data_IF_563898022358
#
_entry.id   IF_563898022358
#
_cell.length_a   1.000
_cell.length_b   1.000
_cell.length_c   1.000
_cell.angle_alpha   90.00
_cell.angle_beta   90.00
_cell.angle_gamma   90.00
#
_symmetry.space_group_name_H-M   'P 1'
#
loop_
_entity.id
_entity.type
_entity.pdbx_description
1 polymer ?
#
# COMPACT_ATOMS: atom_id res chain seq x y z
N UNK A 1 -2.78 -5.42 13.14
CA UNK A 1 -2.89 -4.37 14.34
C UNK A 1 -4.04 -3.32 13.89
N UNK A 2 -4.56 -2.63 14.61
CA UNK A 2 -5.19 -1.72 14.83
C UNK A 2 -5.08 -0.27 14.83
N UNK A 3 -5.12 0.36 13.66
CA UNK A 3 -4.47 1.60 13.77
C UNK A 3 -5.93 2.67 13.86
N UNK A 4 -6.02 3.75 14.42
CA UNK A 4 -6.61 4.60 13.97
C UNK A 4 -6.60 5.04 12.40
N UNK A 5 -8.09 5.55 11.89
CA UNK A 5 -7.93 6.31 10.66
C UNK A 5 -6.92 7.22 10.30
N UNK A 6 -6.16 8.18 11.43
CA UNK A 6 -5.59 9.14 11.29
C UNK A 6 -4.13 8.37 11.43
N UNK A 7 -3.81 7.91 12.15
CA UNK A 7 -2.27 7.05 12.50
C UNK A 7 -2.33 6.14 10.96
N UNK A 8 -2.91 5.49 10.38
CA UNK A 8 -3.16 4.92 9.25
C UNK A 8 -2.77 5.84 8.32
N UNK A 9 -3.75 6.99 7.72
CA UNK A 9 -3.58 7.73 7.17
C UNK A 9 -1.93 8.32 7.08
N UNK A 10 -1.39 8.69 8.15
CA UNK A 10 -0.44 9.45 8.18
C UNK A 10 0.91 8.66 7.78
N UNK A 11 0.71 7.31 8.38
CA UNK A 11 1.83 6.01 8.33
C UNK A 11 2.18 5.96 6.64
N UNK A 12 0.74 5.49 5.64
CA UNK A 12 0.72 5.52 4.32
C UNK A 12 0.83 6.84 3.64
N UNK A 13 0.80 8.13 4.06
CA UNK A 13 1.61 9.21 3.63
C UNK A 13 2.71 9.24 3.56
N UNK A 14 3.46 9.16 5.24
CA UNK A 14 4.76 9.10 5.25
C UNK A 14 5.99 8.00 4.33
N UNK A 15 5.56 6.84 3.78
CA UNK A 15 5.14 5.79 2.65
C UNK A 15 5.67 6.34 1.55
N UNK A 16 4.30 6.93 1.25
CA UNK A 16 4.34 7.37 -0.08
C UNK A 16 5.26 8.85 -0.16
N UNK A 17 5.44 9.43 0.52
CA UNK A 17 6.33 10.68 0.74
C UNK A 17 7.77 10.35 0.15
N UNK A 18 8.13 9.40 0.69
CA UNK A 18 9.46 8.60 0.44
C UNK A 18 9.96 7.92 -1.21
N UNK A 19 9.10 7.30 -1.10
CA UNK A 19 8.81 6.35 -2.41
C UNK A 19 8.33 7.46 -3.63
N UNK A 20 7.31 7.99 -3.42
CA UNK A 20 6.08 8.51 -4.46
C UNK A 20 5.35 9.57 -4.58
N UNK A 21 5.30 10.49 -4.04
CA UNK A 21 4.69 11.81 -3.69
C UNK A 21 3.33 11.84 -4.35
N UNK A 22 3.52 11.69 -5.40
CA UNK A 22 2.64 11.77 -6.37
C UNK A 22 1.34 10.61 -5.56
N UNK A 23 1.79 9.94 -5.01
CA UNK A 23 0.19 8.92 -4.55
C UNK A 23 0.26 9.24 -2.85
N UNK A 24 0.47 10.45 -2.64
CA UNK A 24 -0.05 10.73 -1.30
C UNK A 24 -1.52 10.81 -0.97
N UNK A 25 -2.02 11.56 -2.56
CA UNK A 25 -3.16 12.19 -2.43
C UNK A 25 -4.20 11.05 -2.54
N UNK A 26 -4.27 9.50 -2.88
CA UNK A 26 -4.72 8.02 -2.62
C UNK A 26 -4.36 7.64 -1.17
N UNK A 27 -3.86 8.25 -0.52
CA UNK A 27 -3.98 7.80 0.88
C UNK A 27 -5.47 7.81 1.60
N UNK A 28 -6.05 9.01 1.18
CA UNK A 28 -7.27 9.03 2.02
C UNK A 28 -8.43 7.95 1.26
N UNK A 29 -8.60 8.13 0.53
CA UNK A 29 -8.90 6.05 -0.54
C UNK A 29 -8.93 5.22 0.16
N UNK A 30 -7.54 5.21 0.27
CA UNK A 30 -6.91 3.60 0.79
C UNK A 30 -7.68 3.31 1.71
N UNK A 31 -7.47 4.63 2.47
CA UNK A 31 -7.86 4.53 3.89
C UNK A 31 -9.31 4.36 4.15
N UNK A 32 -10.20 4.95 3.37
CA UNK A 32 -11.46 4.72 3.40
C UNK A 32 -12.22 3.26 3.05
N UNK A 33 -11.12 2.44 1.89
CA UNK A 33 -11.30 1.33 0.91
C UNK A 33 -10.78 0.41 2.06
N UNK A 34 -9.88 0.55 2.59
CA UNK A 34 -9.50 -0.48 3.22
C UNK A 34 -9.36 -0.29 4.74
N UNK A 35 -9.98 0.14 5.78
CA UNK A 35 -10.22 0.28 7.44
C UNK A 35 -9.53 -0.82 7.96
N UNK A 36 -10.19 -2.16 7.63
CA UNK A 36 -9.85 -3.04 8.24
C UNK A 36 -8.79 -4.20 7.92
N UNK A 37 -8.00 -4.04 6.59
CA UNK A 37 -7.21 -4.46 5.75
C UNK A 37 -5.60 -4.01 5.72
N UNK A 38 -5.81 -3.18 6.70
CA UNK A 38 -4.36 -2.19 6.74
C UNK A 38 -2.74 -3.10 6.70
N UNK A 39 -2.90 -4.02 7.25
CA UNK A 39 -1.62 -5.06 7.12
C UNK A 39 -1.37 -5.21 5.75
N UNK A 40 -2.42 -6.10 5.42
CA UNK A 40 -2.76 -6.53 3.80
C UNK A 40 -2.16 -4.97 2.93
N UNK A 41 -2.71 -4.17 2.71
CA UNK A 41 -1.82 -3.16 2.55
C UNK A 41 -0.98 -2.50 2.51
N UNK A 42 -0.14 -2.38 3.83
CA UNK A 42 1.30 -2.27 3.99
C UNK A 42 2.07 -3.36 3.29
N UNK A 43 1.76 -4.73 3.51
CA UNK A 43 2.58 -5.88 2.57
C UNK A 43 2.57 -5.87 1.22
N UNK A 44 1.24 -5.26 0.47
CA UNK A 44 0.91 -5.32 -0.61
C UNK A 44 2.10 -4.17 -0.86
N UNK A 45 2.00 -3.10 -0.87
CA UNK A 45 2.77 -1.91 -0.98
C UNK A 45 4.45 -2.31 -0.49
N UNK A 46 4.85 -2.90 0.46
CA UNK A 46 6.10 -3.29 0.29
C UNK A 46 6.82 -4.21 -0.57
N UNK A 47 5.69 -5.10 -0.84
CA UNK A 47 6.08 -5.87 -2.08
C UNK A 47 6.31 -5.28 -3.46
N UNK A 48 5.27 -4.11 -3.64
CA UNK A 48 5.09 -3.46 -5.01
C UNK A 48 6.45 -2.37 -4.47
N UNK A 49 7.11 -2.17 -3.76
CA UNK A 49 8.14 -1.41 -3.79
C UNK A 49 9.37 -1.72 -4.19
N UNK A 50 9.30 -3.00 -3.34
CA UNK A 50 10.50 -3.54 -3.38
C UNK A 50 10.47 -4.32 -4.18
N UNK A 51 9.74 -4.49 -5.54
CA UNK A 51 10.29 -5.15 -6.43
C UNK A 51 10.36 -3.74 -7.48
N UNK A 52 10.22 -2.36 -7.64
CA UNK A 52 10.70 -1.80 -7.92
C UNK A 52 12.10 -1.35 -8.01
N UNK A 53 12.79 -1.05 -6.51
CA UNK A 53 14.27 -1.41 -6.61
C UNK A 53 15.32 -2.28 -7.42
N UNK A 54 14.61 -3.59 -8.26
CA UNK A 54 15.49 -3.60 -9.30
C UNK A 54 15.41 -3.51 -10.52
N UNK A 55 14.31 -2.31 -10.71
CA UNK A 55 13.85 -2.36 -12.23
C UNK A 55 13.26 -0.70 -12.39
N UNK A 56 14.07 0.05 -12.89
CA UNK A 56 14.19 1.15 -12.79
C UNK A 56 12.91 2.15 -13.74
N UNK A 57 12.02 1.23 -14.16
CA UNK A 57 10.88 1.36 -14.72
C UNK A 57 9.29 1.30 -14.47
N UNK A 58 8.74 0.77 -13.02
CA UNK A 58 7.56 0.16 -12.95
C UNK A 58 6.80 1.70 -12.20
N UNK A 59 6.53 2.40 -13.11
CA UNK A 59 5.39 3.70 -12.52
C UNK A 59 4.44 2.30 -11.66
N UNK A 60 4.29 2.70 -10.37
CA UNK A 60 3.11 2.45 -9.81
C UNK A 60 1.85 2.66 -10.08
N UNK A 61 1.30 1.93 -10.67
CA UNK A 61 -0.38 2.85 -11.22
C UNK A 61 -1.21 2.44 -9.81
N UNK A 62 -2.27 3.58 -9.87
CA UNK A 62 -3.00 3.51 -8.48
C UNK A 62 -3.94 2.02 -8.80
N UNK A 63 -4.32 2.19 -9.67
CA UNK A 63 -4.89 0.44 -9.58
C UNK A 63 -4.64 -0.59 -9.10
N UNK A 64 -3.04 -0.29 -9.57
CA UNK A 64 -2.03 -1.76 -8.68
C UNK A 64 -2.01 -1.42 -7.36
N UNK A 65 -1.80 -0.48 -6.65
CA UNK A 65 -2.31 -0.06 -5.51
C UNK A 65 -3.90 -0.71 -4.75
N UNK A 66 -4.79 -0.18 -5.23
CA UNK A 66 -6.04 -0.45 -5.00
C UNK A 66 -6.57 -1.95 -5.26
N UNK A 67 -6.05 -2.85 -6.55
CA UNK A 67 -6.18 -4.41 -6.90
C UNK A 67 -5.67 -5.02 -5.60
N UNK A 68 -5.88 -4.64 -4.27
CA UNK A 68 -5.42 -5.35 -3.04
C UNK A 68 -6.41 -6.71 -3.46
N UNK A 69 -5.63 -8.29 -3.58
CA UNK A 69 -6.16 -9.24 -3.78
C UNK A 69 -6.78 -9.63 -2.73
N UNK A 70 -8.19 -10.11 -2.50
CA UNK A 70 -8.78 -10.62 -0.95
C UNK A 70 -8.17 -11.96 -0.97
N UNK A 71 -7.40 -11.93 -0.14
CA UNK A 71 -6.19 -13.14 0.20
C UNK A 71 -7.31 -14.37 0.48
N UNK A 72 -6.86 -15.66 -0.43
CA UNK A 72 -6.40 -16.51 0.18
C UNK A 72 -5.58 -17.11 -0.62
N UNK A 73 -4.01 -17.32 0.72
CA UNK A 73 -3.26 -18.26 0.99
C UNK A 73 -1.74 -17.44 0.81
N UNK A 74 -1.44 -17.58 2.57
CA UNK A 74 -0.07 -17.63 3.47
C UNK A 74 -0.41 -19.26 2.75
N UNK A 75 0.90 -19.80 2.10
CA UNK A 75 0.76 -21.09 1.95
C UNK A 75 1.91 -21.37 1.21
N UNK A 76 3.41 -21.55 1.94
CA UNK A 76 4.82 -22.22 1.27
C UNK A 76 4.43 -23.67 1.92
N UNK A 77 5.22 -23.82 0.54
CA UNK A 77 5.44 -25.54 0.77
C UNK A 77 6.00 -25.53 -0.43
#
# INVERSE_FOLDING_TARGET
MNYDKDMYTQKLREFFERHDPMKIEMVDEIVDRFPNQQETVFNHLTKLYAKKEGVDDIQISSDSIMSIPPTPHQGVG
#
